data_IF_673593978335
#
_entry.id   IF_673593978335
#
_cell.length_a   1.000
_cell.length_b   1.000
_cell.length_c   1.000
_cell.angle_alpha   90.00
_cell.angle_beta   90.00
_cell.angle_gamma   90.00
#
_symmetry.space_group_name_H-M   'P 1'
#
loop_
_entity.id
_entity.type
_entity.pdbx_description
1 polymer ?
#
# COMPACT_ATOMS: atom_id res chain seq x y z
N UNK A 1 -3.51 28.19 78.07
CA UNK A 1 -2.56 29.69 78.14
C UNK A 1 -3.12 30.60 77.56
N UNK A 2 -3.96 31.13 78.77
CA UNK A 2 -4.56 32.65 78.27
C UNK A 2 -3.31 34.22 78.46
N UNK A 3 -3.65 34.83 77.35
CA UNK A 3 -3.10 35.96 77.13
C UNK A 3 -4.55 37.00 76.45
N UNK A 4 -5.15 37.35 77.18
CA UNK A 4 -5.29 39.03 78.38
C UNK A 4 -4.94 40.26 76.97
N UNK A 5 -5.54 40.68 76.78
CA UNK A 5 -5.81 42.24 77.54
C UNK A 5 -4.93 42.97 76.94
N UNK A 6 -5.67 43.94 76.21
CA UNK A 6 -5.69 45.32 77.00
C UNK A 6 -5.96 46.39 76.07
N UNK A 7 -7.43 46.90 75.83
CA UNK A 7 -7.51 48.33 76.18
C UNK A 7 -7.71 49.43 75.14
N UNK A 8 -9.11 49.75 74.77
CA UNK A 8 -8.99 51.70 75.30
C UNK A 8 -10.47 51.49 74.67
N UNK A 9 -11.50 51.33 76.06
CA UNK A 9 -11.56 52.54 76.50
C UNK A 9 -12.44 53.99 76.14
N UNK A 10 -13.02 54.70 75.86
CA UNK A 10 -14.11 55.02 76.33
C UNK A 10 -15.46 56.00 75.51
N UNK A 11 -16.75 55.71 75.73
CA UNK A 11 -17.16 56.33 76.56
C UNK A 11 -17.26 58.04 76.75
N UNK A 12 -17.73 59.21 76.56
CA UNK A 12 -19.20 59.17 76.41
C UNK A 12 -19.64 60.28 75.93
N UNK A 13 -21.21 60.24 75.31
CA UNK A 13 -22.20 61.45 76.13
C UNK A 13 -23.64 61.07 74.85
N UNK A 14 -24.54 60.84 75.90
CA UNK A 14 -25.14 61.51 76.52
C UNK A 14 -27.06 61.39 75.27
N UNK A 15 -27.90 60.70 75.73
CA UNK A 15 -28.97 61.65 75.94
C UNK A 15 -29.43 62.36 74.72
N UNK A 16 -31.07 61.73 74.71
CA UNK A 16 -32.29 61.59 75.39
C UNK A 16 -33.97 61.31 74.38
N UNK A 17 -34.39 60.82 74.60
CA UNK A 17 -35.19 60.61 74.34
C UNK A 17 -36.81 61.40 73.13
N UNK A 18 -37.00 60.94 73.06
CA UNK A 18 -38.89 60.80 72.61
C UNK A 18 -39.00 61.60 71.18
N UNK A 19 -40.48 61.03 70.66
CA UNK A 19 -41.33 61.34 69.66
C UNK A 19 -40.81 61.25 68.19
N UNK A 20 -41.63 59.99 68.03
CA UNK A 20 -41.55 59.70 66.41
C UNK A 20 -42.30 60.42 66.05
N UNK A 21 -42.47 61.17 64.45
CA UNK A 21 -43.25 61.30 63.66
C UNK A 21 -42.97 61.62 62.67
N UNK A 22 -43.05 60.03 61.98
CA UNK A 22 -42.42 59.55 60.15
C UNK A 22 -42.83 60.35 59.46
N UNK A 23 -42.42 60.77 57.92
CA UNK A 23 -42.39 60.26 56.84
C UNK A 23 -42.08 59.20 56.24
N UNK A 24 -42.97 58.50 55.56
CA UNK A 24 -42.82 57.30 55.28
C UNK A 24 -41.51 57.16 54.21
N UNK A 25 -40.83 55.83 54.33
CA UNK A 25 -39.64 55.41 53.29
C UNK A 25 -40.22 55.17 52.22
N UNK A 26 -40.19 55.73 50.60
CA UNK A 26 -40.58 54.71 49.19
C UNK A 26 -39.89 53.59 49.21
N UNK A 27 -40.73 52.78 48.94
CA UNK A 27 -40.92 51.21 48.74
C UNK A 27 -39.94 51.87 47.08
N UNK A 28 -39.20 50.92 46.98
CA UNK A 28 -38.69 51.04 45.25
C UNK A 28 -39.49 50.60 44.58
N UNK A 29 -39.69 51.89 43.76
CA UNK A 29 -40.72 51.53 42.38
C UNK A 29 -39.83 50.52 41.29
N UNK A 30 -40.43 49.18 41.25
CA UNK A 30 -40.20 48.56 40.23
C UNK A 30 -40.57 49.26 39.14
N UNK A 31 -40.28 50.15 38.49
CA UNK A 31 -40.40 50.62 37.23
C UNK A 31 -40.49 49.69 36.71
N UNK A 32 -41.72 49.38 36.38
CA UNK A 32 -41.87 48.14 35.02
C UNK A 32 -40.95 48.67 33.83
N UNK A 33 -39.95 48.38 33.52
CA UNK A 33 -39.36 48.57 32.22
C UNK A 33 -40.09 48.11 30.41
N UNK A 34 -40.52 48.59 30.37
CA UNK A 34 -41.45 48.41 29.42
C UNK A 34 -40.22 48.52 27.95
N UNK A 35 -39.97 47.65 27.04
CA UNK A 35 -38.89 47.45 25.97
C UNK A 35 -39.85 47.92 24.66
N UNK A 36 -39.29 48.89 23.68
CA UNK A 36 -39.60 48.68 22.70
C UNK A 36 -39.46 48.34 21.83
N UNK A 37 -40.42 47.39 20.93
CA UNK A 37 -40.32 46.22 19.99
C UNK A 37 -38.80 46.56 18.55
N UNK A 38 -38.60 47.99 18.82
CA UNK A 38 -37.18 48.02 18.02
C UNK A 38 -36.26 47.62 19.45
N UNK A 39 -36.03 47.64 19.69
CA UNK A 39 -35.28 47.05 20.77
C UNK A 39 -34.69 45.41 21.28
N UNK A 40 -36.06 44.66 21.58
CA UNK A 40 -36.35 43.79 21.33
C UNK A 40 -35.91 43.04 19.90
N UNK A 41 -36.40 43.79 18.84
CA UNK A 41 -35.74 43.38 17.19
C UNK A 41 -34.49 43.28 16.92
N UNK A 42 -33.89 44.32 17.73
CA UNK A 42 -32.19 44.35 17.65
C UNK A 42 -31.53 43.43 18.41
N UNK A 43 -31.60 43.26 19.71
CA UNK A 43 -31.53 41.81 20.66
C UNK A 43 -31.52 40.70 20.38
N UNK A 44 -32.37 40.27 19.45
CA UNK A 44 -33.00 38.91 18.75
C UNK A 44 -31.60 38.85 17.78
N UNK A 45 -31.66 40.34 16.49
CA UNK A 45 -30.93 39.89 15.98
C UNK A 45 -29.58 40.18 16.14
N UNK A 46 -29.06 41.01 16.94
CA UNK A 46 -28.08 40.43 17.68
C UNK A 46 -27.35 39.26 17.88
N UNK A 47 -28.23 38.45 18.76
CA UNK A 47 -28.07 37.16 19.03
C UNK A 47 -28.80 36.09 18.41
N UNK A 48 -29.26 36.06 17.72
CA UNK A 48 -28.80 35.43 15.88
C UNK A 48 -27.60 35.99 15.06
N UNK A 49 -27.31 36.79 15.29
CA UNK A 49 -25.61 37.28 14.59
C UNK A 49 -24.73 36.10 15.49
N UNK A 50 -24.37 36.34 16.92
CA UNK A 50 -23.93 36.15 17.67
C UNK A 50 -23.66 34.26 17.56
N UNK A 51 -25.19 33.88 17.58
CA UNK A 51 -25.36 32.00 17.10
C UNK A 51 -24.58 31.78 16.46
N UNK A 52 -25.14 32.31 15.07
CA UNK A 52 -24.66 31.99 13.35
C UNK A 52 -23.27 32.09 12.92
N UNK A 53 -22.33 33.06 13.72
CA UNK A 53 -21.03 33.36 14.40
C UNK A 53 -20.50 32.15 14.99
N UNK A 54 -20.26 31.43 15.88
CA UNK A 54 -20.17 30.35 16.34
C UNK A 54 -20.48 28.72 15.90
N UNK A 55 -21.14 28.97 14.77
CA UNK A 55 -21.07 27.92 13.59
C UNK A 55 -20.64 28.15 12.44
N UNK A 56 -20.28 29.58 12.19
CA UNK A 56 -19.71 29.70 10.83
C UNK A 56 -18.35 28.14 10.50
N UNK A 57 -17.75 28.08 11.23
CA UNK A 57 -16.60 27.25 11.00
C UNK A 57 -17.13 25.82 11.05
N UNK A 58 -17.89 25.28 10.95
CA UNK A 58 -18.92 23.86 11.12
C UNK A 58 -18.95 23.53 9.14
N UNK A 59 -19.05 24.93 8.35
CA UNK A 59 -19.32 24.45 7.04
C UNK A 59 -17.75 23.91 6.37
N UNK A 60 -17.15 24.54 6.90
CA UNK A 60 -15.51 24.75 6.64
C UNK A 60 -14.77 23.16 7.14
N UNK A 61 -15.20 22.83 8.41
CA UNK A 61 -14.70 21.39 8.76
C UNK A 61 -15.53 20.17 8.21
N UNK A 62 -17.02 20.71 7.73
CA UNK A 62 -17.52 19.25 7.29
C UNK A 62 -16.91 19.73 5.12
N UNK A 63 -16.58 20.73 5.01
CA UNK A 63 -15.99 20.44 3.97
C UNK A 63 -14.53 20.15 3.66
N UNK A 64 -14.11 20.40 4.59
CA UNK A 64 -12.29 20.04 4.72
C UNK A 64 -12.55 17.98 5.06
N UNK A 65 -13.82 17.55 5.84
CA UNK A 65 -13.69 16.42 6.19
C UNK A 65 -14.58 15.37 4.98
N UNK A 66 -14.73 16.16 4.19
CA UNK A 66 -15.60 15.72 2.77
C UNK A 66 -14.31 15.20 2.02
N UNK A 67 -13.73 16.51 1.75
CA UNK A 67 -11.75 16.38 0.82
C UNK A 67 -11.33 15.55 1.59
N UNK A 68 -11.13 15.31 2.66
CA UNK A 68 -10.13 14.26 3.38
C UNK A 68 -10.86 12.64 2.90
N UNK A 69 -11.93 12.21 2.76
CA UNK A 69 -12.43 11.10 2.61
C UNK A 69 -12.27 11.01 1.37
N UNK A 70 -12.61 11.98 0.42
CA UNK A 70 -12.37 11.50 -1.20
C UNK A 70 -10.64 11.58 -1.43
N UNK A 71 -9.57 12.13 -0.67
CA UNK A 71 -8.01 12.30 -0.65
C UNK A 71 -8.01 10.82 -0.01
N UNK A 72 -8.37 10.30 0.89
CA UNK A 72 -8.21 8.78 1.31
C UNK A 72 -8.18 7.71 0.48
N UNK A 73 -9.65 8.11 -0.21
CA UNK A 73 -10.07 7.24 -1.39
C UNK A 73 -9.05 6.78 -2.40
N UNK A 74 -8.69 8.07 -2.97
CA UNK A 74 -8.16 8.17 -3.94
C UNK A 74 -5.99 7.65 -3.40
N UNK A 75 -5.89 7.65 -2.16
CA UNK A 75 -4.77 7.37 -1.81
C UNK A 75 -4.87 5.77 -1.92
N UNK A 76 -5.37 5.40 -1.47
CA UNK A 76 -5.62 3.77 -1.28
C UNK A 76 -6.05 3.28 -2.77
N UNK A 77 -6.42 4.03 -3.76
CA UNK A 77 -6.80 3.25 -5.27
C UNK A 77 -5.52 3.71 -4.88
N UNK A 78 -4.29 4.50 -5.32
CA UNK A 78 -3.00 4.82 -5.76
C UNK A 78 -1.83 3.49 -5.22
N UNK A 79 -2.63 3.30 -3.92
CA UNK A 79 -1.67 2.33 -3.09
C UNK A 79 -1.74 1.07 -3.43
N UNK A 80 -3.08 0.59 -4.02
CA UNK A 80 -2.92 -0.73 -4.66
C UNK A 80 -3.13 -0.59 -6.33
N UNK A 81 -2.78 0.54 -6.71
CA UNK A 81 -2.19 0.49 -7.78
C UNK A 81 -0.62 0.13 -7.83
N UNK A 82 0.23 0.78 -7.58
CA UNK A 82 1.62 0.76 -6.79
C UNK A 82 1.76 -0.59 -6.43
N UNK A 83 1.21 -1.54 -5.49
CA UNK A 83 1.08 -2.60 -5.27
C UNK A 83 1.01 -3.76 -6.29
N UNK A 84 0.36 -3.46 -6.96
CA UNK A 84 -0.23 -3.96 -8.54
C UNK A 84 1.29 -4.12 -9.36
N UNK A 85 1.36 -2.65 -9.33
CA UNK A 85 2.57 -2.85 -9.90
C UNK A 85 4.23 -2.93 -9.90
N UNK A 86 4.07 -3.04 -8.42
CA UNK A 86 5.10 -3.86 -7.58
C UNK A 86 5.43 -5.58 -8.01
N UNK A 87 4.28 -5.73 -7.53
CA UNK A 87 3.82 -7.30 -7.83
C UNK A 87 3.92 -7.98 -9.23
N UNK A 88 4.11 -7.24 -10.37
CA UNK A 88 4.59 -7.22 -11.57
C UNK A 88 5.58 -7.20 -12.21
N UNK A 89 6.33 -6.06 -11.18
CA UNK A 89 7.80 -5.94 -11.30
C UNK A 89 8.34 -7.17 -11.30
N UNK A 90 8.16 -7.12 -9.86
CA UNK A 90 8.95 -8.35 -9.14
C UNK A 90 8.56 -9.76 -9.95
N UNK A 91 7.54 -10.23 -10.15
CA UNK A 91 7.24 -11.37 -11.50
C UNK A 91 8.46 -11.17 -11.87
N UNK A 92 8.45 -10.09 -13.09
CA UNK A 92 9.09 -9.79 -14.64
C UNK A 92 10.55 -10.24 -14.06
N UNK A 93 11.02 -9.48 -13.04
CA UNK A 93 12.45 -9.50 -12.75
C UNK A 93 12.70 -10.96 -12.20
N UNK A 94 11.51 -11.77 -11.53
CA UNK A 94 12.10 -13.08 -11.45
C UNK A 94 12.41 -14.04 -12.20
N UNK A 95 11.12 -13.40 -13.47
CA UNK A 95 11.85 -14.23 -14.50
C UNK A 95 12.85 -14.02 -15.34
N UNK A 96 13.39 -12.72 -15.16
CA UNK A 96 14.66 -12.49 -16.04
C UNK A 96 15.73 -12.99 -15.46
N UNK A 97 15.89 -13.37 -14.11
CA UNK A 97 16.96 -13.92 -13.20
C UNK A 97 16.50 -15.72 -14.03
N UNK A 98 15.89 -15.98 -14.15
CA UNK A 98 15.62 -17.68 -14.24
C UNK A 98 16.07 -17.33 -15.60
N UNK A 99 15.73 -16.96 -16.39
CA UNK A 99 16.06 -16.54 -17.44
C UNK A 99 17.26 -16.56 -18.31
N UNK A 100 18.28 -16.22 -17.24
CA UNK A 100 19.61 -15.85 -17.26
C UNK A 100 20.63 -17.05 -16.94
N UNK A 101 19.48 -17.74 -15.76
CA UNK A 101 20.05 -19.35 -15.36
C UNK A 101 19.74 -19.86 -16.34
N UNK A 102 18.53 -20.31 -17.05
CA UNK A 102 18.41 -21.32 -17.64
C UNK A 102 19.56 -21.11 -19.04
N UNK A 103 19.54 -19.97 -19.04
CA UNK A 103 20.63 -19.65 -20.52
C UNK A 103 22.09 -20.13 -19.65
N UNK A 104 22.10 -19.70 -19.04
CA UNK A 104 23.61 -20.17 -18.61
C UNK A 104 24.09 -22.12 -18.48
N UNK A 105 23.17 -21.85 -17.68
CA UNK A 105 23.21 -23.91 -17.73
C UNK A 105 22.27 -24.51 -18.84
N UNK A 106 21.51 -23.84 -19.86
CA UNK A 106 21.91 -24.58 -21.53
C UNK A 106 23.01 -24.42 -21.73
N UNK A 107 23.63 -23.73 -21.54
CA UNK A 107 25.10 -23.12 -22.16
C UNK A 107 26.22 -24.56 -21.87
N UNK A 108 26.23 -24.17 -20.85
CA UNK A 108 26.95 -25.54 -19.95
C UNK A 108 27.01 -26.97 -20.58
N UNK A 109 25.63 -27.78 -20.70
CA UNK A 109 25.15 -28.82 -21.58
C UNK A 109 25.08 -28.28 -22.83
N UNK A 110 25.61 -27.69 -23.51
CA UNK A 110 24.97 -27.84 -24.92
C UNK A 110 23.58 -27.94 -25.19
N UNK A 111 22.95 -27.48 -24.86
CA UNK A 111 21.85 -27.30 -25.52
C UNK A 111 21.38 -25.96 -25.93
N UNK A 112 21.32 -26.11 -27.07
CA UNK A 112 20.43 -24.90 -28.25
C UNK A 112 19.36 -24.35 -27.67
N UNK A 113 18.04 -24.79 -27.61
CA UNK A 113 16.89 -24.23 -26.67
C UNK A 113 17.25 -24.26 -25.09
N UNK A 114 16.93 -22.79 -24.42
CA UNK A 114 17.45 -22.70 -23.10
C UNK A 114 15.79 -23.43 -22.61
N UNK A 115 14.70 -22.90 -23.53
CA UNK A 115 13.17 -22.76 -22.95
C UNK A 115 13.22 -24.70 -22.48
N UNK A 116 13.49 -25.26 -23.25
CA UNK A 116 13.06 -26.74 -23.10
C UNK A 116 13.62 -26.81 -21.05
N UNK A 117 14.74 -25.90 -20.77
CA UNK A 117 14.70 -26.30 -18.89
C UNK A 117 14.10 -25.20 -18.24
N UNK A 118 12.64 -25.35 -18.49
CA UNK A 118 11.38 -25.17 -17.87
C UNK A 118 10.96 -24.95 -16.81
N UNK A 119 11.24 -26.28 -16.32
CA UNK A 119 11.29 -27.04 -14.59
C UNK A 119 12.68 -26.27 -13.58
N UNK A 120 11.63 -25.74 -12.80
CA UNK A 120 12.80 -25.29 -11.57
C UNK A 120 12.83 -23.11 -11.58
N UNK A 121 12.95 -22.98 -10.52
CA UNK A 121 13.03 -21.48 -10.22
C UNK A 121 14.36 -20.99 -9.78
N UNK A 122 14.93 -22.44 -9.35
CA UNK A 122 16.82 -22.54 -8.72
C UNK A 122 17.35 -22.69 -9.69
N UNK A 123 18.80 -22.59 -9.72
CA UNK A 123 19.79 -22.99 -10.52
C UNK A 123 20.25 -24.29 -10.18
N UNK A 124 20.00 -25.04 -9.04
CA UNK A 124 20.26 -26.46 -8.94
C UNK A 124 19.04 -27.46 -9.51
N UNK A 125 18.01 -26.80 -9.34
CA UNK A 125 16.86 -27.72 -9.72
C UNK A 125 17.04 -27.42 -11.26
N UNK A 126 17.56 -25.86 -11.98
CA UNK A 126 17.52 -26.42 -13.55
C UNK A 126 18.61 -27.34 -13.88
N UNK A 127 19.89 -27.06 -12.89
CA UNK A 127 20.89 -28.01 -13.36
C UNK A 127 20.81 -29.55 -13.39
N UNK A 128 20.08 -29.76 -12.70
CA UNK A 128 19.58 -31.36 -12.02
C UNK A 128 18.69 -31.67 -13.44
N UNK A 129 17.62 -31.23 -13.44
CA UNK A 129 16.96 -31.13 -14.64
C UNK A 129 17.51 -31.76 -16.17
N UNK A 130 18.85 -30.38 -16.73
CA UNK A 130 19.57 -31.05 -17.25
C UNK A 130 20.45 -31.60 -17.51
N UNK A 131 21.06 -31.90 -16.19
CA UNK A 131 21.84 -33.64 -16.17
C UNK A 131 20.80 -34.97 -16.41
N UNK A 132 19.51 -34.90 -16.04
CA UNK A 132 18.23 -35.58 -15.68
C UNK A 132 18.54 -36.19 -17.80
N UNK A 133 17.62 -34.69 -18.49
CA UNK A 133 17.69 -34.73 -19.99
C UNK A 133 19.13 -34.87 -20.38
N UNK A 134 20.19 -34.70 -20.04
CA UNK A 134 21.66 -35.42 -20.73
C UNK A 134 21.70 -36.68 -20.59
N UNK A 135 21.35 -37.44 -19.33
CA UNK A 135 21.50 -39.32 -19.22
C UNK A 135 20.61 -40.04 -20.59
N UNK A 136 19.36 -39.14 -20.35
CA UNK A 136 17.89 -39.75 -21.28
C UNK A 136 18.14 -39.71 -22.74
N UNK A 137 19.11 -38.37 -22.85
CA UNK A 137 19.59 -38.76 -24.31
C UNK A 137 20.91 -38.95 -24.78
N UNK A 138 21.95 -39.01 -24.31
CA UNK A 138 23.22 -40.07 -24.03
C UNK A 138 22.95 -41.58 -24.83
N UNK A 139 22.08 -42.14 -24.62
CA UNK A 139 22.60 -43.64 -25.22
C UNK A 139 21.84 -42.77 -26.89
N UNK A 140 20.99 -42.05 -27.33
CA UNK A 140 20.27 -41.72 -28.37
C UNK A 140 21.30 -41.30 -29.42
N UNK A 141 22.05 -40.49 -28.77
CA UNK A 141 23.47 -39.67 -28.97
C UNK A 141 24.23 -40.88 -29.65
N UNK A 142 24.33 -41.73 -28.91
CA UNK A 142 25.43 -43.07 -29.10
C UNK A 142 24.84 -43.96 -30.61
N UNK A 143 23.58 -44.06 -30.60
CA UNK A 143 22.89 -44.52 -31.53
C UNK A 143 22.91 -44.08 -32.65
N UNK A 144 22.81 -42.71 -32.87
CA UNK A 144 22.96 -42.22 -34.16
C UNK A 144 24.34 -42.06 -34.97
N UNK A 145 25.44 -41.72 -34.03
CA UNK A 145 26.42 -41.99 -34.30
C UNK A 145 26.91 -43.55 -35.17
N UNK A 146 26.67 -44.30 -34.02
CA UNK A 146 26.87 -45.68 -34.53
C UNK A 146 25.89 -45.89 -35.82
N UNK A 147 24.85 -45.57 -36.37
CA UNK A 147 24.38 -45.64 -37.34
C UNK A 147 24.72 -44.43 -38.36
N UNK A 148 24.88 -43.69 -38.23
CA UNK A 148 26.18 -42.94 -39.16
C UNK A 148 27.58 -43.70 -39.90
N UNK A 149 27.98 -43.88 -39.00
CA UNK A 149 29.57 -44.61 -38.88
C UNK A 149 28.88 -46.04 -39.97
N UNK A 150 27.65 -47.10 -39.04
CA UNK A 150 27.41 -47.96 -40.46
C UNK A 150 27.01 -47.72 -41.49
N UNK A 151 26.59 -46.22 -41.69
CA UNK A 151 25.85 -45.70 -42.98
C UNK A 151 27.17 -45.33 -44.17
N UNK A 152 28.21 -45.09 -43.27
CA UNK A 152 29.75 -44.13 -43.87
C UNK A 152 30.51 -45.07 -44.26
N UNK A 153 30.38 -46.25 -43.56
CA UNK A 153 31.45 -47.35 -43.72
C UNK A 153 31.01 -48.83 -44.84
N UNK A 154 30.40 -48.26 -45.77
CA UNK A 154 29.90 -48.88 -46.70
C UNK A 154 31.11 -48.48 -47.89
N UNK A 155 31.84 -49.04 -48.19
CA UNK A 155 32.96 -48.49 -49.21
C UNK A 155 31.77 -48.42 -50.53
N UNK A 156 32.97 -47.36 -51.06
CA UNK A 156 31.65 -46.48 -52.31
C UNK A 156 31.90 -47.91 -52.98
N UNK A 157 30.45 -48.75 -53.63
CA UNK A 157 30.39 -49.39 -54.22
C UNK A 157 30.62 -49.59 -55.52
N UNK A 158 32.00 -49.30 -56.43
CA UNK A 158 31.84 -49.37 -57.98
C UNK A 158 31.14 -50.27 -59.00
N UNK A 159 29.76 -50.11 -59.18
CA UNK A 159 28.82 -51.39 -59.86
C UNK A 159 29.36 -51.51 -61.03
N UNK A 160 30.47 -51.12 -61.78
CA UNK A 160 30.83 -51.22 -62.73
C UNK A 160 32.22 -52.57 -62.63
N UNK A 161 32.76 -52.83 -61.38
CA UNK A 161 33.77 -53.80 -60.84
C UNK A 161 32.67 -54.79 -60.36
N UNK A 162 31.69 -54.91 -59.48
CA UNK A 162 31.09 -55.51 -58.93
C UNK A 162 30.13 -56.56 -59.94
N UNK A 163 29.72 -55.82 -61.48
CA UNK A 163 29.23 -56.57 -62.37
C UNK A 163 30.62 -57.15 -62.94
N UNK A 164 31.43 -56.96 -63.14
CA UNK A 164 32.50 -57.67 -64.36
C UNK A 164 32.86 -58.63 -62.97
N UNK A 165 33.14 -58.50 -62.00
CA UNK A 165 33.58 -59.91 -61.10
C UNK A 165 32.46 -60.77 -60.64
N UNK A 166 31.15 -60.17 -61.01
CA UNK A 166 29.77 -61.23 -60.98
C UNK A 166 29.62 -61.76 -62.42
N UNK A 167 30.12 -61.64 -63.47
CA UNK A 167 30.01 -61.68 -65.15
C UNK A 167 31.26 -62.84 -65.02
N UNK A 168 32.45 -62.70 -64.41
CA UNK A 168 33.56 -63.69 -64.30
C UNK A 168 33.09 -64.94 -63.85
N UNK A 169 32.47 -64.32 -62.55
CA UNK A 169 31.84 -65.52 -61.48
C UNK A 169 30.64 -66.97 -61.94
N UNK A 170 29.61 -66.20 -63.16
CA UNK A 170 29.08 -66.70 -63.70
C UNK A 170 29.35 -67.51 -65.32
N UNK A 171 30.91 -67.18 -65.58
CA UNK A 171 31.68 -68.41 -66.25
C UNK A 171 31.12 -67.26 -67.79
N UNK A 172 31.11 -65.65 -68.07
CA UNK A 172 30.73 -65.43 -69.28
C UNK A 172 32.00 -64.46 -69.41
#
# INVERSE_FOLDING_TARGET
MAEDQSDNQSQAQEHQDDTVTSPAPKEPEQRSRSYSEDDVNRIVKDRLARERAKHADYDDVKRRAGEADTLQSELEKSKAETAELRAKVEQAEHEQKIAGIRSTVAAKYGIADPTILMVGDDEEQIDAYAQKLMQVFRPYARLDQARSTEASGKIPRDNAKDFAEAMAKAGY
#
